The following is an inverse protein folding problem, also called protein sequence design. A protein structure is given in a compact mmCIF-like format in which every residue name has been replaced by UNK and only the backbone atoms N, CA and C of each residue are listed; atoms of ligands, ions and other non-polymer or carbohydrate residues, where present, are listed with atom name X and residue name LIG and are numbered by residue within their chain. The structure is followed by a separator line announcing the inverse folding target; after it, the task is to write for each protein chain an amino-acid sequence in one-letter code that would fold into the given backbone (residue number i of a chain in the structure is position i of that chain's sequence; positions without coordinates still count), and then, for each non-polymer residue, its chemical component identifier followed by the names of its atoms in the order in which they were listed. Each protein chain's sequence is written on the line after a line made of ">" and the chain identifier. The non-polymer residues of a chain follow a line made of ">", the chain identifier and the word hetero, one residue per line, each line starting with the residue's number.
data_IF_169529168871
#
_entry.id   IF_169529168871
#
_cell.length_a   1.000
_cell.length_b   1.000
_cell.length_c   1.000
_cell.angle_alpha   90.00
_cell.angle_beta   90.00
_cell.angle_gamma   90.00
#
_symmetry.space_group_name_H-M   'P 1'
#
loop_
_entity.id
_entity.type
_entity.pdbx_description
1 polymer ?
#
# COMPACT_ATOMS: atom_id res chain seq x y z
N UNK A 1 -0.47 -13.63 5.02
CA UNK A 1 -0.16 -12.93 3.69
C UNK A 1 -0.90 -13.76 2.87
N UNK A 2 -1.69 -14.86 3.17
CA UNK A 2 -3.09 -15.82 2.28
C UNK A 2 -4.25 -14.72 2.45
N UNK A 3 -4.14 -13.90 3.19
CA UNK A 3 -5.67 -12.84 3.27
C UNK A 3 -5.80 -11.66 2.24
N UNK A 4 -4.52 -11.80 1.69
CA UNK A 4 -4.83 -10.59 0.77
C UNK A 4 -5.24 -10.92 -0.55
N UNK A 5 -5.07 -12.28 -0.68
CA UNK A 5 -5.41 -13.20 -1.88
C UNK A 5 -6.75 -14.34 -1.97
N UNK A 6 -7.09 -14.26 -0.29
CA UNK A 6 -7.67 -15.24 -0.16
C UNK A 6 -9.65 -14.29 0.07
N UNK A 7 -10.19 -14.85 0.67
CA UNK A 7 -11.46 -13.85 0.89
C UNK A 7 -11.64 -13.27 1.67
N UNK A 8 -12.21 -12.12 0.76
CA UNK A 8 -12.38 -10.79 1.19
C UNK A 8 -13.00 -10.71 2.89
N UNK A 9 -12.00 -10.19 3.96
CA UNK A 9 -12.66 -9.76 5.18
C UNK A 9 -14.37 -9.10 4.74
N UNK A 10 -15.09 -9.51 5.74
CA UNK A 10 -16.44 -9.36 6.17
C UNK A 10 -16.44 -7.53 6.12
N UNK A 11 -17.18 -6.86 5.32
CA UNK A 11 -16.95 -5.41 4.52
C UNK A 11 -16.21 -5.07 4.14
N UNK A 12 -15.50 -5.63 2.91
CA UNK A 12 -14.86 -5.13 1.79
C UNK A 12 -15.59 -5.71 0.64
N UNK A 13 -16.00 -4.35 0.01
CA UNK A 13 -16.50 -4.31 -1.22
C UNK A 13 -15.93 -4.29 -2.44
N UNK A 14 -14.75 -4.24 -2.24
CA UNK A 14 -14.09 -4.01 -3.78
C UNK A 14 -12.68 -4.76 -3.82
N UNK A 15 -12.86 -5.34 -4.26
CA UNK A 15 -11.14 -6.78 -4.36
C UNK A 15 -10.24 -5.71 -5.78
N UNK A 16 -8.76 -5.69 -5.00
CA UNK A 16 -8.21 -5.17 -6.46
C UNK A 16 -8.19 -6.01 -7.70
N UNK A 17 -8.22 -5.43 -8.96
CA UNK A 17 -8.46 -5.65 -10.06
C UNK A 17 -7.01 -6.43 -10.89
N UNK A 18 -6.93 -7.42 -9.55
CA UNK A 18 -5.84 -8.41 -10.26
C UNK A 18 -5.77 -9.57 -10.87
N UNK A 19 -5.34 -9.68 -12.31
CA UNK A 19 -5.48 -10.51 -13.20
C UNK A 19 -4.78 -11.84 -12.88
N UNK A 20 -5.26 -13.11 -13.23
CA UNK A 20 -4.84 -14.03 -13.10
C UNK A 20 -3.19 -14.28 -13.57
N UNK A 21 -2.60 -15.06 -13.03
CA UNK A 21 -0.92 -15.11 -13.00
C UNK A 21 -0.52 -15.46 -14.98
N UNK A 22 0.04 -14.63 -15.33
CA UNK A 22 0.96 -15.07 -16.63
C UNK A 22 2.45 -15.02 -16.15
N UNK A 23 3.05 -16.77 -17.30
CA UNK A 23 4.26 -16.91 -17.26
C UNK A 23 5.39 -16.85 -15.03
N UNK A 24 4.13 -16.57 -14.58
CA UNK A 24 4.51 -16.68 -12.96
C UNK A 24 4.75 -14.89 -12.15
N UNK A 25 4.29 -14.34 -13.59
CA UNK A 25 3.79 -12.67 -13.01
C UNK A 25 1.79 -11.88 -12.91
N UNK A 26 2.48 -11.15 -12.12
CA UNK A 26 0.94 -10.77 -11.98
C UNK A 26 0.85 -9.18 -12.59
N UNK A 27 -0.31 -8.64 -13.05
CA UNK A 27 -1.12 -7.24 -13.41
C UNK A 27 -2.14 -6.89 -12.87
N UNK A 28 -2.44 -5.79 -12.87
CA UNK A 28 -3.37 -5.25 -12.80
C UNK A 28 -4.66 -5.00 -13.83
N UNK A 29 -5.68 -5.59 -14.09
CA UNK A 29 -6.40 -4.91 -15.22
C UNK A 29 -6.11 -3.39 -15.63
N UNK A 30 -5.87 -3.26 -16.55
CA UNK A 30 -5.47 -1.72 -17.10
C UNK A 30 -6.61 -1.16 -17.13
N UNK A 31 -7.60 -1.29 -17.60
CA UNK A 31 -8.98 -0.13 -17.26
C UNK A 31 -9.46 0.03 -15.90
N UNK A 32 -9.36 -1.00 -15.47
CA UNK A 32 -9.71 -0.71 -13.92
C UNK A 32 -8.63 -0.23 -12.76
N UNK A 33 -7.22 -0.09 -13.39
CA UNK A 33 -6.49 0.01 -12.15
C UNK A 33 -6.50 1.21 -11.76
N UNK A 34 -7.02 2.64 -12.59
CA UNK A 34 -6.86 4.22 -12.23
C UNK A 34 -8.12 4.31 -11.16
N UNK A 35 -9.17 3.45 -11.47
CA UNK A 35 -10.06 3.56 -10.32
C UNK A 35 -9.85 2.86 -9.03
N UNK A 36 -8.81 1.77 -8.96
CA UNK A 36 -8.62 1.29 -7.63
C UNK A 36 -7.17 1.65 -7.28
N UNK A 37 -6.63 1.90 -8.03
CA UNK A 37 -5.07 2.36 -7.58
C UNK A 37 -4.69 3.82 -7.25
N UNK A 38 -5.42 4.75 -8.08
CA UNK A 38 -4.91 6.28 -8.25
C UNK A 38 -6.58 6.99 -8.44
N UNK A 39 -7.35 6.58 -7.90
CA UNK A 39 -8.75 6.97 -7.83
C UNK A 39 -8.66 8.76 -7.52
N UNK A 40 -7.91 9.06 -6.94
CA UNK A 40 -7.36 10.62 -6.30
C UNK A 40 -6.66 11.26 -7.09
N UNK A 41 -5.90 10.76 -8.61
CA UNK A 41 -5.29 11.26 -9.50
C UNK A 41 -6.11 11.64 -11.16
N UNK A 42 -5.29 12.40 -12.00
CA UNK A 42 -6.65 12.60 -13.07
C UNK A 42 -6.44 11.65 -13.83
N UNK A 43 -7.24 11.27 -14.89
CA UNK A 43 -7.48 10.60 -15.74
C UNK A 43 -6.49 10.49 -16.93
N UNK A 44 -5.89 11.02 -16.82
CA UNK A 44 -4.57 11.28 -17.54
C UNK A 44 -3.17 10.44 -17.20
N UNK A 45 -3.02 10.89 -15.67
CA UNK A 45 -2.10 10.48 -14.92
C UNK A 45 -2.31 8.71 -14.17
N UNK A 46 -3.54 8.53 -14.38
CA UNK A 46 -4.19 7.27 -13.94
C UNK A 46 -4.19 6.09 -15.29
N UNK A 47 -3.82 6.95 -16.01
CA UNK A 47 -3.96 6.06 -17.49
C UNK A 47 -2.49 5.61 -17.98
N UNK A 48 -1.65 6.64 -17.40
CA UNK A 48 0.01 6.53 -17.52
C UNK A 48 0.40 5.94 -16.66
N UNK A 49 -0.17 6.18 -15.47
CA UNK A 49 0.31 4.44 -14.37
C UNK A 49 -0.10 3.33 -14.76
N UNK A 50 -1.20 2.97 -15.43
CA UNK A 50 -1.97 1.88 -15.80
C UNK A 50 -0.81 1.34 -17.01
N UNK A 51 -0.50 2.54 -17.88
CA UNK A 51 0.57 1.52 -18.96
C UNK A 51 2.01 1.65 -18.85
N UNK A 52 2.10 2.19 -17.24
CA UNK A 52 3.63 2.03 -16.49
C UNK A 52 3.69 0.94 -16.14
N UNK A 53 2.70 0.46 -15.46
CA UNK A 53 2.68 -1.09 -14.98
C UNK A 53 3.96 -2.02 -15.14
N UNK A 54 4.59 -2.46 -13.88
CA UNK A 54 5.95 -3.45 -14.28
C UNK A 54 5.12 -4.85 -13.20
N UNK A 55 5.34 -6.09 -14.64
CA UNK A 55 5.04 -6.99 -13.46
C UNK A 55 5.95 -7.61 -12.10
N UNK A 56 4.56 -8.02 -11.44
CA UNK A 56 4.66 -8.34 -10.31
C UNK A 56 4.84 -9.89 -9.93
N UNK A 57 6.14 -10.21 -9.56
CA UNK A 57 6.56 -11.61 -9.11
C UNK A 57 5.49 -12.41 -8.46
N UNK A 58 4.86 -13.28 -8.82
CA UNK A 58 4.59 -14.43 -7.83
C UNK A 58 4.87 -14.84 -6.49
N UNK A 59 6.46 -15.44 -6.79
CA UNK A 59 7.27 -15.84 -6.09
C UNK A 59 7.13 -14.66 -5.06
N UNK A 60 7.97 -13.32 -5.17
CA UNK A 60 7.80 -12.00 -4.11
C UNK A 60 6.51 -12.13 -3.31
N UNK A 61 5.24 -12.58 -3.97
CA UNK A 61 4.32 -11.98 -3.05
C UNK A 61 4.05 -13.46 -2.13
N UNK A 62 4.31 -14.61 -2.51
CA UNK A 62 4.23 -15.72 -1.51
C UNK A 62 6.13 -15.68 -0.81
N UNK A 63 6.77 -14.58 -1.15
CA UNK A 63 7.88 -15.23 -0.35
C UNK A 63 7.85 -14.82 1.43
N UNK A 64 8.51 -15.55 1.93
CA UNK A 64 8.92 -15.38 3.47
C UNK A 64 9.79 -14.21 3.85
N UNK A 65 9.75 -13.79 5.18
CA UNK A 65 11.04 -12.96 5.31
C UNK A 65 11.29 -13.66 6.91
N UNK A 66 12.40 -13.83 6.75
CA UNK A 66 12.98 -14.57 7.64
C UNK A 66 12.96 -13.59 9.17
N UNK A 67 13.66 -12.36 9.03
CA UNK A 67 13.63 -11.41 9.52
C UNK A 67 12.69 -9.79 9.50
N UNK A 68 11.50 -10.03 10.38
CA UNK A 68 11.34 -8.71 9.86
C UNK A 68 11.62 -7.63 10.50
N UNK A 69 11.80 -6.49 10.10
CA UNK A 69 12.70 -5.29 10.43
C UNK A 69 11.94 -4.86 11.48
N UNK A 70 10.76 -4.48 11.15
CA UNK A 70 9.67 -3.94 12.56
C UNK A 70 9.53 -4.91 13.58
N UNK A 71 10.04 -6.00 14.31
CA UNK A 71 10.29 -6.33 14.98
C UNK A 71 11.38 -5.13 15.98
N UNK A 72 12.46 -4.95 15.60
CA UNK A 72 13.76 -4.43 16.05
C UNK A 72 13.91 -3.12 15.62
N UNK A 73 12.98 -2.52 14.84
CA UNK A 73 13.20 -0.91 14.59
C UNK A 73 11.52 -0.10 14.38
N UNK A 74 11.70 1.03 14.75
CA UNK A 74 10.82 2.11 15.26
C UNK A 74 10.42 1.85 13.81
N UNK A 75 8.92 2.06 13.29
CA UNK A 75 8.53 2.14 11.96
C UNK A 75 7.11 3.48 12.00
N UNK A 76 6.68 3.51 10.78
CA UNK A 76 5.46 4.55 10.93
C UNK A 76 4.98 4.13 9.96
N UNK A 77 3.86 4.56 9.94
CA UNK A 77 2.26 3.79 8.69
C UNK A 77 1.74 4.81 8.46
N UNK A 78 1.45 5.45 7.03
CA UNK A 78 0.78 6.47 6.77
C UNK A 78 -0.54 5.48 6.21
N UNK A 79 -1.89 5.23 6.55
CA UNK A 79 -3.22 4.70 6.55
C UNK A 79 -3.44 5.88 4.99
N UNK A 80 -3.93 5.12 3.65
CA UNK A 80 -4.62 5.60 3.16
C UNK A 80 -6.00 5.54 3.31
N UNK A 81 -6.86 6.74 3.45
CA UNK A 81 -8.52 6.35 3.67
C UNK A 81 -9.20 6.13 2.90
N UNK A 82 -8.86 6.20 1.46
CA UNK A 82 -9.51 6.11 0.59
C UNK A 82 -9.35 4.77 -1.13
N UNK A 83 -8.03 4.15 -0.29
CA UNK A 83 -7.46 2.90 -0.70
C UNK A 83 -8.15 2.00 -0.82
N UNK A 84 -8.14 1.70 -2.72
CA UNK A 84 -8.94 0.76 -3.40
C UNK A 84 -8.23 -0.64 -3.46
N UNK A 85 -7.02 -0.28 -3.40
CA UNK A 85 -6.21 -1.55 -3.54
C UNK A 85 -5.60 -2.57 -1.90
N UNK A 86 -5.99 -1.68 -0.68
CA UNK A 86 -5.19 -2.37 0.18
C UNK A 86 -6.35 -1.21 1.35
N UNK A 87 -7.24 -2.06 1.73
CA UNK A 87 -8.57 -1.66 2.30
C UNK A 87 -8.18 -0.69 3.98
N UNK A 88 -8.19 0.41 4.03
CA UNK A 88 -8.09 0.69 5.16
C UNK A 88 -8.01 -0.22 6.76
N UNK A 89 -8.84 -0.76 6.42
CA UNK A 89 -8.87 -1.48 7.77
C UNK A 89 -8.66 -2.73 8.17
N UNK A 90 -7.77 -3.44 6.70
CA UNK A 90 -6.34 -4.43 6.64
C UNK A 90 -5.43 -3.34 6.55
N UNK A 91 -5.17 -1.99 6.43
CA UNK A 91 -3.77 -0.70 6.35
C UNK A 91 -3.58 -1.04 8.33
N UNK A 92 -4.95 -0.73 9.09
CA UNK A 92 -4.45 -1.03 10.35
C UNK A 92 -4.64 -1.53 11.04
N UNK A 93 -4.39 -3.35 10.70
CA UNK A 93 -4.27 -3.82 11.06
C UNK A 93 -3.10 -4.67 10.77
N UNK A 94 -2.40 -4.40 9.49
CA UNK A 94 -1.00 -4.09 9.47
C UNK A 94 0.00 -3.32 10.03
N UNK A 95 -0.44 -2.07 10.22
CA UNK A 95 0.16 -0.96 11.11
C UNK A 95 0.11 -1.60 12.88
N UNK A 96 -0.70 -2.07 13.10
CA UNK A 96 -1.35 -2.52 14.32
C UNK A 96 0.11 -3.57 14.51
N UNK A 97 -0.29 -4.86 13.97
CA UNK A 97 0.53 -5.96 14.07
C UNK A 97 2.33 -5.75 13.86
N UNK A 98 2.80 -4.51 13.10
CA UNK A 98 4.11 -4.02 12.92
C UNK A 98 4.63 -3.00 14.77
N UNK A 99 3.46 -2.72 15.13
CA UNK A 99 3.81 -1.44 16.24
C UNK A 99 4.29 -0.52 15.56
N UNK A 100 3.66 -0.12 14.78
CA UNK A 100 4.32 1.34 14.02
C UNK A 100 3.60 2.62 14.38
N UNK A 101 4.13 3.54 14.69
CA UNK A 101 3.32 4.84 14.58
C UNK A 101 2.37 5.40 13.54
N UNK A 102 1.03 5.46 13.55
CA UNK A 102 0.08 5.36 12.76
C UNK A 102 -0.60 7.05 12.27
N UNK A 103 -0.70 7.13 10.72
CA UNK A 103 -1.06 8.50 10.83
C UNK A 103 -1.75 7.99 9.46
N UNK A 104 -2.83 9.16 9.39
CA UNK A 104 -4.07 8.66 8.66
C UNK A 104 -4.49 9.95 7.54
N UNK A 105 -4.28 9.68 6.08
CA UNK A 105 -4.73 10.94 5.22
C UNK A 105 -5.76 10.18 4.29
N UNK A 106 -6.46 11.05 3.75
CA UNK A 106 -7.47 11.20 2.28
C UNK A 106 -6.50 11.06 0.96
N UNK A 107 -6.94 9.52 0.33
CA UNK A 107 -6.16 9.72 -0.38
C UNK A 107 -6.04 8.35 -0.97
N UNK A 108 -5.99 7.96 -2.49
CA UNK A 108 -5.90 6.31 -2.87
C UNK A 108 -4.73 5.57 -2.62
N UNK A 109 -4.74 4.86 -3.08
CA UNK A 109 -3.01 3.72 -2.93
C UNK A 109 -2.06 4.48 -3.39
N UNK A 110 -2.37 5.98 -4.64
CA UNK A 110 -0.93 6.41 -4.93
C UNK A 110 -1.08 7.69 -4.20
N UNK A 111 -1.31 8.11 -3.46
CA UNK A 111 -1.47 9.20 -1.79
C UNK A 111 0.10 9.29 -2.27
N UNK A 112 1.13 8.79 -2.17
CA UNK A 112 2.54 9.23 -2.77
C UNK A 112 2.42 10.64 -3.52
N UNK A 113 1.48 10.50 -4.71
CA UNK A 113 1.24 11.51 -6.41
C UNK A 113 0.66 12.67 -5.45
N UNK A 114 -0.93 12.28 -5.00
CA UNK A 114 -2.08 13.25 -4.99
C UNK A 114 -1.42 14.04 -3.53
N UNK A 115 -1.07 13.22 -2.38
CA UNK A 115 -0.77 13.97 -1.10
C UNK A 115 0.96 13.98 -0.42
N UNK A 116 2.29 14.29 -1.12
CA UNK A 116 3.22 14.10 -1.26
C UNK A 116 3.71 15.46 -0.13
N UNK A 117 3.08 16.35 0.51
CA UNK A 117 3.11 16.91 1.63
C UNK A 117 3.00 15.91 2.89
N UNK A 118 1.83 15.44 2.82
CA UNK A 118 1.52 14.33 3.96
C UNK A 118 2.56 13.41 4.26
N UNK A 119 3.03 12.55 3.43
CA UNK A 119 3.91 11.43 2.92
C UNK A 119 5.43 12.04 3.33
N UNK A 120 5.95 13.58 2.99
CA UNK A 120 6.75 14.27 3.48
C UNK A 120 7.12 14.22 4.85
N UNK A 121 5.93 14.48 5.94
CA UNK A 121 5.70 15.28 6.18
C UNK A 121 6.09 13.72 7.77
N UNK A 122 5.38 12.89 7.16
CA UNK A 122 5.52 11.27 8.03
C UNK A 122 6.68 10.68 8.04
N UNK A 123 7.25 11.08 7.26
CA UNK A 123 9.67 10.57 6.90
C UNK A 123 9.94 11.85 7.58
N UNK A 124 10.02 13.18 7.55
CA UNK A 124 10.78 13.98 8.35
C UNK A 124 10.04 13.73 10.05
N UNK A 125 8.73 13.38 10.70
CA UNK A 125 8.60 12.78 11.69
C UNK A 125 9.21 11.75 12.30
N UNK A 126 9.21 10.85 11.38
CA UNK A 126 9.98 9.45 11.50
C UNK A 126 11.71 9.80 11.70
N UNK A 127 12.26 10.81 10.81
CA UNK A 127 13.50 10.96 11.17
C UNK A 127 13.78 11.73 12.42
N UNK A 128 13.06 12.51 12.72
CA UNK A 128 13.29 12.93 13.82
C UNK A 128 13.38 12.46 15.56
N UNK A 129 12.23 11.86 14.95
CA UNK A 129 11.95 10.83 16.48
C UNK A 129 13.43 9.81 16.35
N UNK A 130 13.59 9.29 15.45
CA UNK A 130 15.11 8.33 15.25
C UNK A 130 16.20 9.23 15.76
N UNK A 131 16.52 10.24 15.20
CA UNK A 131 17.42 10.92 15.99
C UNK A 131 17.11 11.50 17.37
N UNK A 132 16.44 11.91 18.46
CA UNK A 132 15.80 11.61 19.16
C UNK A 132 16.47 11.11 20.49
N UNK A 133 15.99 9.40 19.82
CA UNK A 133 16.19 8.08 20.25
C UNK A 133 17.19 8.09 20.87
N UNK A 134 18.36 8.41 19.86
CA UNK A 134 19.61 7.73 19.96
C UNK A 134 20.66 8.55 20.60
N UNK A 135 20.39 9.96 21.21
CA UNK A 135 21.08 10.61 21.87
C UNK A 135 20.77 10.04 23.75
#
# INVERSE_FOLDING_TARGET
>A
METILGKAPPGVTMMPPILPPQDGFLFLEREKMPASFAADLSADEGAFMADSQVPWGVEALSGTVSEAAWRSKPSWYLVATEDGMIPPPAQRSMAEQAGSTVEEAAGSHAIYVSQPAAVAALIEKAASEVRLAAR
#
